data_IF_573370043262
#
_entry.id   IF_573370043262
#
_cell.length_a   1.000
_cell.length_b   1.000
_cell.length_c   1.000
_cell.angle_alpha   90.00
_cell.angle_beta   90.00
_cell.angle_gamma   90.00
#
_symmetry.space_group_name_H-M   'P 1'
#
loop_
_entity.id
_entity.type
_entity.pdbx_description
1 polymer ?
#
# COMPACT_ATOMS: atom_id res chain seq x y z
N UNK A 1 14.76 4.15 -19.44
CA UNK A 1 13.53 4.58 -19.40
C UNK A 1 13.04 3.91 -18.35
N UNK A 2 12.51 4.91 -16.69
CA UNK A 2 12.03 4.75 -15.73
C UNK A 2 10.48 4.54 -15.79
N UNK A 3 10.29 2.87 -15.70
CA UNK A 3 8.15 2.72 -15.85
C UNK A 3 8.01 3.00 -14.45
N UNK A 4 7.81 3.83 -14.13
CA UNK A 4 6.86 4.23 -12.87
C UNK A 4 5.80 3.54 -12.92
N UNK A 5 5.39 2.40 -12.33
CA UNK A 5 4.65 1.60 -12.09
C UNK A 5 3.49 2.23 -11.48
N UNK A 6 2.40 3.22 -11.83
CA UNK A 6 2.15 4.12 -11.10
C UNK A 6 0.50 3.69 -11.60
N UNK A 7 0.36 2.30 -10.93
CA UNK A 7 -1.30 1.98 -10.68
C UNK A 7 -2.08 2.03 -9.34
N UNK A 8 -3.11 2.53 -9.97
CA UNK A 8 -4.44 2.52 -9.10
C UNK A 8 -5.18 1.22 -8.45
N UNK A 9 -4.82 0.63 -7.16
CA UNK A 9 -5.94 -0.58 -6.59
C UNK A 9 -6.34 0.00 -5.35
N UNK A 10 -7.81 -0.98 -5.25
CA UNK A 10 -8.45 -0.47 -4.38
C UNK A 10 -8.25 -1.99 -3.60
N UNK A 11 -7.76 -1.11 -1.92
CA UNK A 11 -7.45 -2.50 -0.76
C UNK A 11 -8.52 -2.58 0.07
N UNK A 12 -9.04 -3.85 0.46
CA UNK A 12 -10.30 -3.73 1.24
C UNK A 12 -10.31 -3.24 2.63
N UNK A 13 -11.50 -3.19 3.50
CA UNK A 13 -11.08 -3.07 4.32
C UNK A 13 -11.20 -4.07 5.35
N UNK A 14 -10.38 -3.33 6.64
CA UNK A 14 -9.38 -4.39 7.61
C UNK A 14 -7.96 -5.00 6.53
N UNK A 15 -7.73 -4.30 5.87
CA UNK A 15 -6.22 -4.46 5.87
C UNK A 15 -5.25 -3.61 6.39
N UNK A 16 -4.30 -4.68 7.13
CA UNK A 16 -3.13 -3.67 7.64
C UNK A 16 -2.48 -2.67 6.64
N UNK A 17 -2.33 -1.84 7.06
CA UNK A 17 -0.91 -0.30 6.36
C UNK A 17 -0.50 -0.40 7.32
N UNK A 18 1.14 -0.57 7.13
CA UNK A 18 2.25 -0.10 7.75
C UNK A 18 2.99 1.30 6.98
N UNK A 19 3.25 1.87 8.33
CA UNK A 19 4.50 3.42 8.29
C UNK A 19 5.71 2.98 8.19
N UNK A 20 5.87 2.18 8.12
CA UNK A 20 7.24 1.97 7.56
C UNK A 20 6.99 0.18 6.91
N UNK A 21 8.63 -0.16 6.03
CA UNK A 21 8.29 -1.71 5.42
C UNK A 21 8.60 -2.51 6.32
N UNK A 22 8.54 -2.78 7.05
CA UNK A 22 8.48 -3.49 8.29
C UNK A 22 7.85 -4.05 9.31
N UNK A 23 7.50 -5.11 9.55
CA UNK A 23 6.40 -5.59 10.52
C UNK A 23 6.33 -4.91 11.96
N UNK A 24 7.55 -4.47 12.67
CA UNK A 24 7.22 -3.86 14.33
C UNK A 24 6.67 -2.56 13.87
N UNK A 25 6.60 -1.81 12.30
CA UNK A 25 6.24 -0.53 12.12
C UNK A 25 4.78 -0.42 12.54
N UNK A 26 4.54 1.10 12.93
CA UNK A 26 2.75 1.66 13.38
C UNK A 26 2.06 1.06 12.21
N UNK A 27 1.34 0.86 12.83
CA UNK A 27 0.50 0.38 11.32
C UNK A 27 -1.54 1.07 11.18
N UNK A 28 -2.40 1.21 10.23
CA UNK A 28 -3.31 1.55 10.28
C UNK A 28 -4.29 0.45 9.91
N UNK A 29 -5.25 0.55 10.28
CA UNK A 29 -6.35 -0.66 9.58
C UNK A 29 -7.75 0.00 9.41
N UNK A 30 -7.87 0.37 8.00
CA UNK A 30 -8.74 0.98 7.59
C UNK A 30 -10.01 0.51 7.67
N UNK A 31 -11.51 0.94 8.23
CA UNK A 31 -12.40 0.42 8.23
C UNK A 31 -13.18 0.32 6.91
N UNK A 32 -12.92 0.54 6.04
CA UNK A 32 -13.66 1.30 4.50
C UNK A 32 -12.42 0.73 3.22
N UNK A 33 -12.84 -0.10 2.47
CA UNK A 33 -12.36 0.06 1.30
C UNK A 33 -11.70 1.48 0.31
N UNK A 34 -10.88 1.34 0.65
CA UNK A 34 -10.10 2.47 0.32
C UNK A 34 -9.09 2.59 -1.10
N UNK A 35 -8.94 3.39 -1.86
CA UNK A 35 -8.11 3.88 -3.35
C UNK A 35 -6.39 3.88 -2.47
N UNK A 36 -5.68 3.25 -3.28
CA UNK A 36 -3.88 3.37 -3.19
C UNK A 36 -3.52 3.71 -4.53
N UNK A 37 -2.42 4.22 -4.72
CA UNK A 37 -1.24 4.33 -6.46
C UNK A 37 -0.26 3.99 -5.24
N UNK A 38 -0.11 2.71 -5.98
CA UNK A 38 1.63 2.12 -6.53
C UNK A 38 2.61 2.95 -6.70
N UNK A 39 3.50 3.08 -5.61
CA UNK A 39 4.63 4.44 -6.01
C UNK A 39 6.03 3.56 -6.03
N UNK A 40 5.95 2.59 -6.41
CA UNK A 40 7.09 1.48 -6.16
C UNK A 40 7.26 0.44 -6.46
N UNK A 41 8.10 -0.76 -6.86
CA UNK A 41 8.12 -2.26 -7.10
C UNK A 41 7.92 -3.27 -5.65
N UNK A 42 7.17 -4.25 -5.77
CA UNK A 42 7.01 -5.02 -4.49
C UNK A 42 8.52 -5.42 -4.53
N UNK A 43 8.87 -5.79 -2.91
CA UNK A 43 10.33 -6.07 -2.26
C UNK A 43 9.35 -6.81 -1.01
N UNK A 44 10.04 -8.27 -0.91
CA UNK A 44 9.61 -9.14 0.02
C UNK A 44 8.38 -9.26 0.62
N UNK A 45 7.09 -8.80 0.10
CA UNK A 45 5.90 -9.17 0.04
C UNK A 45 5.28 -7.74 0.08
N UNK A 46 6.73 -6.56 0.60
CA UNK A 46 5.57 -5.73 0.50
C UNK A 46 5.34 -4.62 -0.50
N UNK A 47 4.73 -3.80 -0.56
CA UNK A 47 4.77 -2.98 -1.85
C UNK A 47 4.61 -1.48 -1.38
N UNK A 48 5.17 -0.60 -1.62
CA UNK A 48 4.81 1.12 -1.24
C UNK A 48 3.70 1.95 -2.27
N UNK A 49 2.85 2.07 -1.39
CA UNK A 49 1.88 2.89 -1.69
C UNK A 49 1.51 4.45 -1.40
N UNK A 50 0.80 4.82 -1.93
CA UNK A 50 -0.21 6.29 -1.25
C UNK A 50 -1.50 6.33 -1.26
N UNK A 51 -1.90 6.50 -0.22
CA UNK A 51 -3.66 6.30 -0.48
C UNK A 51 -4.12 7.79 -0.29
N UNK A 52 -5.20 7.16 -1.42
CA UNK A 52 -5.90 8.45 -1.77
C UNK A 52 -6.73 9.16 -0.55
N UNK A 53 -6.28 10.86 -0.84
CA UNK A 53 -7.18 11.42 0.60
C UNK A 53 -8.40 11.72 -0.33
N UNK A 54 -9.32 12.34 0.60
CA UNK A 54 -10.89 12.76 0.81
C UNK A 54 -10.86 13.56 -0.81
N UNK A 55 -10.10 14.73 -1.07
CA UNK A 55 -9.66 15.36 -2.62
C UNK A 55 -9.69 14.40 -3.11
N UNK A 56 -9.01 13.23 -3.65
CA UNK A 56 -9.11 12.12 -4.71
C UNK A 56 -7.81 12.41 -5.21
N UNK A 57 -6.71 12.80 -4.23
CA UNK A 57 -5.17 12.93 -4.60
C UNK A 57 -4.45 11.82 -3.71
N UNK A 58 -3.36 11.08 -4.26
CA UNK A 58 -2.52 10.32 -3.39
C UNK A 58 -2.00 11.45 -2.59
N UNK A 59 -2.36 11.25 -1.05
CA UNK A 59 -1.61 12.12 0.05
C UNK A 59 0.12 11.60 -0.05
N UNK A 60 1.07 12.78 0.11
CA UNK A 60 2.39 12.92 -0.12
C UNK A 60 3.23 11.40 0.38
N UNK A 61 2.24 11.18 1.77
CA UNK A 61 2.72 9.69 2.52
C UNK A 61 3.01 8.46 2.11
N UNK A 62 4.08 7.83 2.09
CA UNK A 62 4.69 6.68 1.30
C UNK A 62 4.11 5.91 2.59
N UNK A 63 3.17 4.57 2.31
CA UNK A 63 2.98 3.38 3.56
C UNK A 63 3.08 2.10 2.59
N UNK A 64 3.15 1.06 3.45
CA UNK A 64 3.62 -0.42 3.05
C UNK A 64 2.10 -0.92 2.92
N UNK A 65 2.12 -1.57 2.20
CA UNK A 65 0.59 -2.86 1.95
C UNK A 65 2.02 -3.99 2.00
N UNK A 66 1.62 -4.94 2.95
CA UNK A 66 1.73 -6.25 3.38
C UNK A 66 0.90 -6.82 2.40
N UNK A 67 1.44 -8.02 1.76
CA UNK A 67 1.01 -9.12 0.90
C UNK A 67 1.25 -10.09 2.22
N UNK A 68 0.19 -11.39 1.98
CA UNK A 68 0.21 -12.38 2.99
C UNK A 68 1.46 -13.22 1.83
N UNK A 69 2.51 -14.16 2.52
CA UNK A 69 3.19 -14.55 2.01
C UNK A 69 2.75 -15.54 0.72
N UNK A 70 3.18 -15.37 -0.50
CA UNK A 70 2.51 -16.57 -1.24
C UNK A 70 2.73 -17.34 -0.98
N UNK A 71 1.32 -17.88 -0.77
CA UNK A 71 1.16 -19.92 -0.55
C UNK A 71 2.12 -20.72 -1.46
N UNK A 72 3.50 -21.15 -1.23
CA UNK A 72 4.06 -22.08 -1.76
C UNK A 72 3.17 -22.92 -2.95
N UNK A 73 2.81 -22.57 -4.20
CA UNK A 73 2.60 -23.49 -4.50
C UNK A 73 3.24 -25.26 -4.63
#
# INVERSE_FOLDING_TARGET
MNTSLEKTIIIPAGTEINNGPSEDSDSIIPGKPFKALIVGKEAEGVIPVRIFGENGQPEDMVRYFHQPPKANA
#
